data_IF_839055313984
#
_entry.id   IF_839055313984
#
_cell.length_a   1.000
_cell.length_b   1.000
_cell.length_c   1.000
_cell.angle_alpha   90.00
_cell.angle_beta   90.00
_cell.angle_gamma   90.00
#
_symmetry.space_group_name_H-M   'P 1'
#
loop_
_entity.id
_entity.type
_entity.pdbx_description
1 polymer ?
#
# COMPACT_ATOMS: atom_id res chain seq x y z
N UNK A 1 15.23 -7.03 -7.20
CA UNK A 1 13.94 -7.76 -6.69
C UNK A 1 13.29 -6.10 -5.99
N UNK A 2 12.12 -5.64 -6.67
CA UNK A 2 11.38 -4.81 -6.19
C UNK A 2 10.86 -4.72 -4.29
N UNK A 3 11.52 -3.62 -4.16
CA UNK A 3 11.35 -3.01 -2.70
C UNK A 3 9.74 -3.27 -1.96
N UNK A 4 9.67 -4.05 -1.34
CA UNK A 4 7.93 -4.10 -0.55
C UNK A 4 7.74 -2.66 0.12
N UNK A 5 6.80 -1.68 0.00
CA UNK A 5 6.14 -0.55 0.44
C UNK A 5 4.85 -0.65 0.20
N UNK A 6 4.21 0.21 1.67
CA UNK A 6 2.64 0.30 1.32
C UNK A 6 2.05 0.53 0.03
N UNK A 7 3.16 1.07 -1.08
CA UNK A 7 2.66 1.48 -2.78
C UNK A 7 2.05 0.13 -3.15
N UNK A 8 2.84 -1.43 -3.17
CA UNK A 8 2.85 -2.31 -3.54
C UNK A 8 2.58 -3.45 -2.79
N UNK A 9 2.55 -3.80 -1.24
CA UNK A 9 2.14 -4.38 -0.64
C UNK A 9 1.19 -5.73 -0.75
N UNK A 10 0.09 -4.80 -0.95
CA UNK A 10 -1.14 -5.75 -1.10
C UNK A 10 -1.11 -6.96 -2.75
N UNK A 11 -0.78 -5.74 -3.75
CA UNK A 11 -0.05 -6.28 -5.21
C UNK A 11 0.76 -7.53 -5.28
N UNK A 12 1.72 -7.30 -4.19
CA UNK A 12 2.30 -8.61 -3.38
C UNK A 12 1.96 -9.73 -2.95
N UNK A 13 0.93 -9.13 -1.93
CA UNK A 13 0.32 -10.59 -1.69
C UNK A 13 -0.58 -11.20 -2.09
N UNK A 14 -0.58 -10.59 -3.34
CA UNK A 14 -1.89 -11.11 -4.18
C UNK A 14 -1.22 -11.97 -5.22
N UNK A 15 0.02 -11.84 -5.50
CA UNK A 15 0.77 -12.42 -6.52
C UNK A 15 1.83 -13.76 -5.68
N UNK A 16 1.94 -13.54 -4.91
CA UNK A 16 2.36 -14.38 -3.37
C UNK A 16 2.25 -15.57 -3.44
N UNK A 17 3.08 -16.79 -3.72
CA UNK A 17 2.98 -17.69 -2.91
C UNK A 17 4.07 -18.09 -2.08
N UNK A 18 3.07 -18.70 -0.85
CA UNK A 18 3.92 -19.37 0.01
C UNK A 18 3.93 -20.90 -0.07
N UNK A 19 5.30 -21.36 0.41
CA UNK A 19 5.73 -22.96 0.35
C UNK A 19 5.03 -23.19 1.54
N UNK A 20 4.28 -24.34 1.77
CA UNK A 20 3.14 -25.02 2.00
C UNK A 20 4.60 -26.18 3.40
N UNK A 21 4.26 -25.89 4.20
CA UNK A 21 4.41 -26.99 4.98
C UNK A 21 5.94 -26.60 5.54
N UNK A 22 6.55 -26.01 5.67
CA UNK A 22 7.99 -25.53 5.90
C UNK A 22 7.99 -25.04 7.53
N UNK A 23 7.63 -24.33 7.33
CA UNK A 23 7.76 -23.68 9.25
C UNK A 23 6.26 -23.02 9.49
N UNK A 24 6.26 -23.44 11.04
CA UNK A 24 5.39 -22.60 11.81
C UNK A 24 5.82 -21.41 12.41
N UNK A 25 4.74 -20.37 12.11
CA UNK A 25 4.52 -19.25 12.34
C UNK A 25 3.39 -18.77 13.47
N UNK A 26 2.77 -19.70 13.65
CA UNK A 26 1.51 -19.33 14.35
C UNK A 26 1.79 -18.36 15.12
N UNK A 27 2.31 -18.17 16.30
CA UNK A 27 2.92 -17.88 17.46
C UNK A 27 2.65 -16.02 17.18
N UNK A 28 3.15 -15.68 15.34
CA UNK A 28 3.06 -14.39 14.94
C UNK A 28 1.71 -13.97 14.32
N UNK A 29 1.27 -14.80 14.36
CA UNK A 29 -0.10 -14.00 14.11
C UNK A 29 -0.64 -12.47 14.77
N UNK A 30 0.08 -12.25 16.12
CA UNK A 30 -0.03 -10.97 16.39
C UNK A 30 1.14 -10.48 17.24
N UNK A 31 1.97 -9.66 17.56
CA UNK A 31 3.07 -9.33 18.06
C UNK A 31 3.27 -9.79 19.07
N UNK A 32 4.57 -10.48 18.55
CA UNK A 32 5.89 -11.29 19.37
C UNK A 32 7.13 -10.72 19.60
N UNK A 33 8.24 -11.37 20.40
CA UNK A 33 9.38 -11.40 20.66
C UNK A 33 10.10 -11.96 19.40
N UNK A 34 11.06 -12.05 19.37
CA UNK A 34 11.99 -12.72 18.63
C UNK A 34 12.99 -13.48 19.30
N UNK A 35 13.30 -13.99 18.77
CA UNK A 35 14.03 -15.49 19.96
C UNK A 35 15.15 -16.14 19.57
N UNK A 36 16.29 -16.32 19.71
CA UNK A 36 17.17 -16.76 19.23
C UNK A 36 17.38 -18.29 18.85
N UNK A 37 16.04 -18.78 19.28
CA UNK A 37 15.77 -20.28 18.80
C UNK A 37 15.06 -20.25 17.56
N UNK A 38 14.66 -18.96 16.79
CA UNK A 38 13.84 -18.74 15.65
C UNK A 38 15.02 -18.80 14.52
N UNK A 39 15.49 -19.95 13.81
CA UNK A 39 16.15 -20.06 12.38
C UNK A 39 14.94 -20.64 11.63
N UNK A 40 15.06 -19.51 10.50
CA UNK A 40 15.89 -18.39 9.60
C UNK A 40 16.01 -17.34 10.37
N UNK A 41 16.99 -16.60 9.91
CA UNK A 41 17.25 -15.15 10.41
C UNK A 41 16.57 -14.64 9.44
N UNK A 42 14.99 -13.51 9.40
CA UNK A 42 14.30 -12.94 8.81
C UNK A 42 15.51 -12.00 8.19
N UNK A 43 14.74 -11.83 6.31
CA UNK A 43 15.98 -10.66 5.72
C UNK A 43 14.84 -9.73 5.33
N UNK A 44 14.94 -8.22 5.74
CA UNK A 44 14.64 -7.01 5.30
C UNK A 44 14.38 -7.14 4.22
N UNK A 45 13.25 -6.99 3.42
CA UNK A 45 12.70 -6.94 1.59
C UNK A 45 11.76 -6.08 1.69
N UNK A 46 11.53 -5.14 2.52
CA UNK A 46 10.91 -3.85 2.27
C UNK A 46 10.53 -3.16 3.76
N UNK A 47 9.59 -2.14 3.89
CA UNK A 47 9.60 -0.81 5.26
C UNK A 47 8.31 -0.46 4.45
N UNK A 48 7.50 0.02 5.39
CA UNK A 48 5.98 1.07 5.19
C UNK A 48 7.02 2.04 5.61
N UNK A 49 6.54 3.41 4.99
CA UNK A 49 6.85 4.52 5.35
C UNK A 49 5.65 5.56 5.32
N UNK A 50 4.96 5.73 6.47
CA UNK A 50 3.82 6.42 6.11
C UNK A 50 3.89 7.49 7.23
N UNK A 51 2.83 8.54 6.96
CA UNK A 51 2.94 9.21 8.69
C UNK A 51 2.14 8.41 9.63
N UNK A 52 2.49 8.51 11.06
CA UNK A 52 1.70 8.28 11.81
C UNK A 52 0.37 9.41 12.03
N UNK A 53 -0.67 8.59 12.26
CA UNK A 53 -1.91 9.58 12.16
C UNK A 53 -2.33 9.06 14.31
N UNK A 54 -2.54 7.94 14.75
CA UNK A 54 -2.28 7.75 15.68
C UNK A 54 -1.24 6.99 16.22
N UNK A 55 -0.59 7.56 17.33
CA UNK A 55 0.39 7.24 17.78
C UNK A 55 0.67 5.80 19.28
N UNK A 56 -0.92 5.82 20.02
CA UNK A 56 -1.46 4.83 20.64
C UNK A 56 -2.60 4.09 20.72
N UNK A 57 -2.67 3.24 19.40
CA UNK A 57 -4.09 2.94 19.01
C UNK A 57 -4.80 1.98 20.18
N UNK A 58 -6.20 2.01 20.70
CA UNK A 58 -6.32 1.20 21.73
C UNK A 58 -6.12 -0.80 21.83
N UNK A 59 -6.16 -0.55 20.38
CA UNK A 59 -5.72 -2.34 20.71
C UNK A 59 -5.03 -2.71 19.16
N UNK A 60 -3.54 -2.92 19.38
CA UNK A 60 -2.98 -3.51 17.96
C UNK A 60 -1.98 -4.67 18.09
N UNK A 61 -1.82 -5.29 19.37
CA UNK A 61 -1.14 -6.45 19.69
C UNK A 61 -1.65 -7.94 19.23
N UNK A 62 -3.23 -8.09 19.19
CA UNK A 62 -3.91 -9.53 19.19
C UNK A 62 -3.59 -9.91 17.72
N UNK A 63 -4.17 -10.84 17.25
CA UNK A 63 -3.90 -12.00 16.63
C UNK A 63 -4.50 -11.87 15.25
N UNK A 64 -5.84 -11.41 15.60
CA UNK A 64 -7.07 -10.88 14.66
C UNK A 64 -7.24 -9.39 14.44
N UNK A 65 -6.45 -8.51 14.91
CA UNK A 65 -6.52 -7.02 15.02
C UNK A 65 -6.76 -6.36 13.90
N UNK A 66 -7.06 -5.65 13.35
CA UNK A 66 -6.87 -5.27 11.60
C UNK A 66 -5.33 -4.25 11.99
N UNK A 67 -4.38 -4.18 10.65
CA UNK A 67 -4.03 -3.48 10.46
C UNK A 67 -3.68 -2.75 10.13
N UNK A 68 -3.43 -1.59 10.36
CA UNK A 68 -3.57 -0.54 9.40
C UNK A 68 -2.35 0.26 9.55
N UNK A 69 -2.03 0.81 8.05
CA UNK A 69 -0.58 1.12 8.13
C UNK A 69 -0.15 2.78 8.07
N UNK A 70 -1.47 3.45 9.23
CA UNK A 70 -1.20 4.69 9.19
C UNK A 70 -0.94 5.13 10.75
N UNK A 71 -1.09 3.47 11.68
CA UNK A 71 -1.27 3.49 13.38
C UNK A 71 0.11 3.18 13.44
N UNK A 72 0.51 3.52 14.49
CA UNK A 72 1.90 3.35 15.45
C UNK A 72 1.53 1.32 15.55
N UNK A 73 2.18 0.13 15.61
CA UNK A 73 3.56 1.06 15.41
C UNK A 73 3.65 0.45 13.57
N UNK A 74 2.89 -0.23 12.63
CA UNK A 74 2.64 -0.28 11.36
C UNK A 74 3.05 0.57 10.40
N UNK A 75 3.27 1.86 10.47
CA UNK A 75 3.35 3.32 9.85
C UNK A 75 4.68 3.41 9.28
N UNK A 76 5.23 2.31 10.26
CA UNK A 76 7.16 2.73 10.35
C UNK A 76 7.81 1.35 10.45
N UNK A 77 6.79 0.17 10.18
CA UNK A 77 7.13 -1.40 10.04
C UNK A 77 8.33 -1.07 8.79
N UNK A 78 9.67 -2.06 9.36
CA UNK A 78 10.34 -2.80 8.35
C UNK A 78 9.50 -4.30 7.91
N UNK A 79 9.61 -4.24 6.45
CA UNK A 79 8.71 -5.25 6.14
C UNK A 79 9.73 -6.75 5.70
N UNK A 80 10.11 -7.67 6.70
CA UNK A 80 10.90 -9.09 6.81
C UNK A 80 10.38 -10.32 6.18
N UNK A 81 11.05 -10.95 5.54
CA UNK A 81 10.64 -12.87 5.06
C UNK A 81 11.24 -13.34 5.35
N UNK A 82 10.83 -14.47 5.39
CA UNK A 82 11.55 -15.89 5.45
C UNK A 82 11.96 -16.29 4.97
N UNK A 83 13.43 -16.91 4.73
CA UNK A 83 13.87 -17.23 3.30
C UNK A 83 13.07 -18.83 2.90
N UNK A 84 12.87 -19.51 3.74
CA UNK A 84 12.64 -21.08 3.81
C UNK A 84 11.32 -21.25 3.24
N UNK A 85 10.21 -20.67 4.18
CA UNK A 85 8.87 -20.44 3.67
C UNK A 85 8.27 -19.39 2.90
N UNK A 86 9.19 -18.25 2.27
CA UNK A 86 8.63 -16.96 1.71
C UNK A 86 7.67 -15.96 3.13
N UNK A 87 7.08 -16.30 3.56
CA UNK A 87 6.14 -15.55 4.68
C UNK A 87 6.52 -14.07 5.05
N UNK A 88 5.79 -13.16 5.18
CA UNK A 88 6.07 -11.81 5.04
C UNK A 88 5.95 -11.09 6.94
N UNK A 89 6.60 -10.71 7.60
CA UNK A 89 6.28 -10.09 8.32
C UNK A 89 6.66 -8.68 8.34
N UNK A 90 6.04 -8.18 9.55
CA UNK A 90 6.35 -6.70 10.45
C UNK A 90 7.28 -6.59 10.90
N UNK A 91 8.32 -5.57 11.00
CA UNK A 91 9.33 -5.79 12.37
C UNK A 91 9.05 -4.45 12.92
N UNK A 92 9.13 -4.09 13.77
CA UNK A 92 9.78 -3.11 14.55
C UNK A 92 10.89 -3.02 15.85
N UNK A 93 11.24 -2.11 16.22
CA UNK A 93 11.88 -2.20 17.88
C UNK A 93 11.36 -1.28 18.67
N UNK A 94 10.69 -1.71 19.60
CA UNK A 94 10.01 -1.59 20.60
C UNK A 94 10.79 -0.78 21.60
N UNK A 95 11.04 0.26 22.06
CA UNK A 95 11.79 0.70 23.70
C UNK A 95 11.36 0.88 24.45
N UNK A 96 11.31 -0.11 25.36
CA UNK A 96 10.91 0.17 26.91
C UNK A 96 12.02 -0.14 27.93
N UNK A 97 11.44 0.19 28.99
CA UNK A 97 11.84 0.27 30.27
C UNK A 97 13.27 -0.78 30.72
N UNK A 98 12.50 -2.17 29.91
CA UNK A 98 13.68 -3.51 29.97
C UNK A 98 14.41 -3.85 28.90
N UNK A 99 14.92 -2.32 28.06
CA UNK A 99 15.65 -2.52 26.93
C UNK A 99 14.70 -2.98 25.22
N UNK A 100 15.66 -2.58 24.11
CA UNK A 100 15.48 -3.03 23.11
C UNK A 100 14.64 -4.47 22.47
N UNK A 101 13.58 -4.58 22.17
CA UNK A 101 13.10 -5.51 21.91
C UNK A 101 12.51 -5.87 20.42
N UNK A 102 13.12 -6.85 19.87
CA UNK A 102 12.47 -6.79 18.81
C UNK A 102 10.97 -7.58 18.63
N UNK A 103 10.30 -6.69 17.40
CA UNK A 103 8.92 -7.12 17.41
C UNK A 103 8.41 -7.26 15.98
N UNK A 104 7.91 -8.74 15.89
CA UNK A 104 7.07 -9.06 14.93
C UNK A 104 5.97 -9.63 14.67
N UNK A 105 5.20 -9.12 13.77
CA UNK A 105 4.03 -9.90 13.35
C UNK A 105 4.17 -9.89 11.74
N UNK A 106 3.52 -11.48 11.72
CA UNK A 106 3.13 -12.08 10.25
C UNK A 106 2.13 -10.83 9.55
N UNK A 107 2.29 -11.02 8.45
CA UNK A 107 1.28 -10.53 7.32
C UNK A 107 0.00 -11.14 6.74
N UNK A 108 -1.06 -11.14 7.48
CA UNK A 108 -2.25 -11.70 6.86
C UNK A 108 -2.97 -10.43 6.57
N UNK A 109 -2.58 -11.07 5.01
CA UNK A 109 -4.05 -10.09 3.93
C UNK A 109 -5.54 -9.68 4.19
N UNK A 110 -5.51 -10.33 4.98
CA UNK A 110 -7.12 -10.52 5.33
C UNK A 110 -7.59 -9.81 6.43
N UNK A 111 -6.17 -9.23 7.39
CA UNK A 111 -6.97 -8.59 7.95
C UNK A 111 -5.76 -7.02 7.81
N UNK A 112 -4.69 -6.43 6.72
CA UNK A 112 -5.29 -5.32 6.14
C UNK A 112 -6.26 -4.13 6.11
N UNK A 113 -6.23 -2.95 6.89
CA UNK A 113 -7.37 -2.09 6.70
C UNK A 113 -6.94 -1.43 5.12
N UNK A 114 -7.47 -1.73 4.34
CA UNK A 114 -7.41 -1.25 3.04
C UNK A 114 -6.97 0.69 3.43
N UNK A 115 -8.25 1.10 3.83
CA UNK A 115 -8.12 2.34 3.83
C UNK A 115 -7.50 3.01 4.72
N UNK A 116 -6.33 2.52 5.26
CA UNK A 116 -5.43 2.95 5.89
C UNK A 116 -4.45 3.77 5.41
N UNK A 117 -4.42 2.79 4.05
CA UNK A 117 -2.92 2.81 3.11
C UNK A 117 -2.93 4.14 2.34
N UNK A 118 -1.84 4.94 2.49
CA UNK A 118 -1.51 6.29 1.82
C UNK A 118 -0.42 5.93 1.34
N UNK A 119 -0.86 6.14 -0.26
CA UNK A 119 0.51 5.66 -1.22
C UNK A 119 1.06 7.00 -1.27
N UNK A 120 2.75 6.65 -1.44
CA UNK A 120 3.27 8.27 -1.48
C UNK A 120 3.74 8.78 -2.93
N UNK A 121 3.22 8.15 -3.94
CA UNK A 121 3.84 8.69 -5.36
C UNK A 121 2.57 9.24 -5.68
N UNK A 122 2.33 10.14 -5.47
CA UNK A 122 1.32 11.22 -6.54
C UNK A 122 2.31 11.54 -7.99
N UNK A 123 1.67 10.91 -8.92
CA UNK A 123 2.21 11.18 -10.20
C UNK A 123 1.28 12.53 -10.74
N UNK A 124 1.64 13.45 -10.62
CA UNK A 124 1.39 14.85 -11.41
C UNK A 124 2.23 14.62 -12.69
N UNK A 125 2.22 14.96 -13.64
CA UNK A 125 2.74 14.51 -15.23
C UNK A 125 2.03 15.85 -16.37
N UNK A 126 2.31 16.70 -16.57
CA UNK A 126 1.62 17.90 -17.77
C UNK A 126 1.77 17.05 -19.16
N UNK A 127 0.56 17.23 -20.03
CA UNK A 127 0.89 16.57 -21.18
C UNK A 127 -0.13 17.91 -22.21
N UNK A 128 0.43 17.82 -23.24
CA UNK A 128 -0.49 19.04 -23.67
C UNK A 128 -2.12 19.53 -23.48
N UNK A 129 -1.52 20.32 -22.71
CA UNK A 129 -2.16 21.76 -21.87
C UNK A 129 -3.15 20.95 -21.46
N UNK A 130 -3.66 19.58 -21.02
CA UNK A 130 -4.33 18.99 -19.45
C UNK A 130 -4.02 18.78 -18.41
N UNK A 131 -4.12 19.54 -17.28
CA UNK A 131 -3.81 18.90 -15.88
C UNK A 131 -4.43 17.87 -15.36
N UNK A 132 -3.55 16.40 -15.49
CA UNK A 132 -3.83 15.36 -14.76
C UNK A 132 -3.17 14.86 -13.57
N UNK A 133 -3.41 14.21 -13.18
CA UNK A 133 -2.94 13.01 -12.18
C UNK A 133 -3.21 11.74 -12.03
N UNK A 134 -2.72 10.61 -11.67
CA UNK A 134 -2.67 8.96 -11.58
C UNK A 134 -2.24 9.12 -9.78
N UNK A 135 -3.56 8.46 -9.31
CA UNK A 135 -3.36 8.19 -7.57
C UNK A 135 -3.61 6.86 -7.83
N UNK A 136 -2.49 6.33 -7.08
CA UNK A 136 -3.14 5.20 -6.82
C UNK A 136 -3.96 4.93 -5.43
N UNK A 137 -4.61 4.52 -5.63
CA UNK A 137 -6.45 3.99 -4.02
C UNK A 137 -5.70 3.45 -3.72
N UNK A 138 -6.16 3.25 -2.00
CA UNK A 138 -5.76 2.18 -1.35
C UNK A 138 -6.06 1.02 -1.45
N UNK A 139 -7.39 0.49 -1.97
CA UNK A 139 -7.92 -0.69 -3.15
C UNK A 139 -7.04 -0.82 -3.85
N UNK A 140 -5.93 -0.64 -4.02
CA UNK A 140 -5.12 -0.70 -5.53
C UNK A 140 -5.42 -0.23 -6.73
N UNK A 141 -6.67 0.08 -6.96
CA UNK A 141 -7.24 0.63 -8.24
C UNK A 141 -6.41 1.92 -8.17
N UNK A 142 -5.88 1.98 -9.55
CA UNK A 142 -5.39 3.37 -10.15
C UNK A 142 -6.55 4.59 -10.84
N UNK A 143 -6.75 5.53 -9.91
CA UNK A 143 -7.47 6.91 -10.36
C UNK A 143 -6.95 7.54 -11.43
N UNK A 144 -7.35 7.84 -12.61
CA UNK A 144 -6.75 9.59 -13.58
C UNK A 144 -8.02 10.36 -13.06
N UNK A 145 -7.58 11.48 -12.52
CA UNK A 145 -7.95 12.64 -12.96
C UNK A 145 -7.61 13.71 -13.22
N UNK A 146 -7.90 14.13 -14.11
CA UNK A 146 -8.17 15.92 -15.23
C UNK A 146 -8.85 16.95 -14.82
N UNK A 147 -8.45 17.90 -14.54
CA UNK A 147 -8.73 19.23 -14.03
C UNK A 147 -9.36 19.68 -15.30
N UNK A 148 -10.60 19.98 -14.97
CA UNK A 148 -11.56 21.30 -16.20
C UNK A 148 -11.85 22.57 -15.25
N UNK A 149 -11.67 23.33 -15.83
CA UNK A 149 -11.73 24.63 -15.39
C UNK A 149 -13.19 25.73 -15.63
N UNK A 150 -14.17 24.33 -15.23
CA UNK A 150 -15.66 24.81 -15.76
C UNK A 150 -15.81 25.45 -14.18
N UNK A 151 -16.51 26.61 -14.24
CA UNK A 151 -16.68 27.11 -13.01
C UNK A 151 -15.55 27.76 -12.43
N UNK A 152 -15.40 26.89 -10.87
CA UNK A 152 -14.69 26.94 -10.18
C UNK A 152 -13.66 26.14 -10.22
N UNK A 153 -13.41 25.10 -11.15
CA UNK A 153 -12.42 24.06 -11.25
C UNK A 153 -13.46 22.77 -10.77
N UNK A 154 -13.02 21.93 -11.77
CA UNK A 154 -13.82 20.68 -11.03
C UNK A 154 -13.10 19.70 -11.41
N UNK A 155 -12.43 18.10 -10.73
CA UNK A 155 -11.79 17.04 -11.54
C UNK A 155 -12.67 16.32 -11.51
N UNK A 156 -12.56 15.97 -12.81
CA UNK A 156 -13.35 14.63 -13.43
C UNK A 156 -12.55 13.18 -13.22
N UNK A 157 -12.63 12.38 -12.54
CA UNK A 157 -11.90 11.28 -11.94
C UNK A 157 -12.33 10.03 -12.78
N UNK A 158 -12.04 9.07 -13.41
CA UNK A 158 -11.87 7.59 -13.63
C UNK A 158 -10.98 6.35 -12.76
N UNK A 159 -11.77 5.53 -12.30
CA UNK A 159 -10.59 4.75 -12.10
C UNK A 159 -10.60 3.42 -13.43
N UNK A 160 -9.32 3.42 -13.48
CA UNK A 160 -8.98 2.79 -14.82
C UNK A 160 -8.82 0.98 -14.12
N UNK A 161 -9.17 0.58 -15.54
CA UNK A 161 -9.62 -0.48 -15.50
C UNK A 161 -7.57 -1.07 -15.71
N UNK A 162 -7.79 -2.71 -14.96
CA UNK A 162 -6.50 -3.25 -15.91
C UNK A 162 -6.14 -3.24 -17.17
N UNK A 163 -6.76 -3.04 -18.10
CA UNK A 163 -6.07 -3.25 -19.36
C UNK A 163 -5.29 -1.56 -19.66
N UNK A 164 -6.24 -0.52 -18.99
CA UNK A 164 -5.64 0.85 -18.69
C UNK A 164 -4.33 0.62 -17.75
N UNK A 165 -4.22 0.11 -16.59
CA UNK A 165 -2.71 -0.03 -15.54
C UNK A 165 -1.88 -0.56 -16.55
N UNK A 166 -2.33 -2.06 -17.36
CA UNK A 166 -1.15 -2.50 -18.11
C UNK A 166 -0.73 -1.31 -18.68
N UNK A 167 -1.14 -1.23 -20.01
CA UNK A 167 -0.73 -0.28 -20.69
C UNK A 167 -0.28 1.14 -20.10
N UNK A 168 -0.31 1.98 -19.38
CA UNK A 168 0.48 2.97 -18.57
C UNK A 168 1.46 2.19 -17.81
N UNK A 169 1.19 1.44 -17.71
CA UNK A 169 2.93 0.46 -17.45
C UNK A 169 4.47 0.70 -17.77
N UNK A 170 3.60 0.08 -19.36
CA UNK A 170 4.12 -0.72 -20.34
C UNK A 170 4.76 0.77 -21.02
N UNK A 171 3.63 1.62 -21.43
CA UNK A 171 3.67 2.77 -22.45
C UNK A 171 3.12 3.90 -21.60
N UNK A 172 3.37 4.46 -20.50
CA UNK A 172 3.38 5.62 -20.17
C UNK A 172 2.28 5.85 -20.36
N UNK A 173 2.03 7.32 -20.15
CA UNK A 173 0.55 8.06 -19.86
C UNK A 173 0.17 8.25 -21.31
N UNK A 174 1.36 7.94 -22.38
CA UNK A 174 0.18 7.98 -24.15
C UNK A 174 -0.49 6.79 -24.16
N UNK A 175 -0.49 5.73 -23.00
CA UNK A 175 -1.34 5.06 -23.61
C UNK A 175 -3.10 5.46 -23.13
N UNK A 176 -2.84 6.14 -22.25
CA UNK A 176 -4.13 7.04 -21.54
C UNK A 176 -4.69 8.18 -22.51
N UNK A 177 -3.94 8.56 -23.66
CA UNK A 177 -4.45 9.64 -24.33
C UNK A 177 -5.97 9.85 -24.96
N UNK A 178 -6.43 8.36 -25.13
CA UNK A 178 -7.34 8.38 -25.60
C UNK A 178 -8.78 8.58 -24.24
N UNK A 179 -8.26 8.03 -23.54
CA UNK A 179 -8.97 8.37 -22.32
C UNK A 179 -9.35 9.73 -21.77
N UNK A 180 -7.82 10.59 -21.70
CA UNK A 180 -8.23 11.43 -21.51
C UNK A 180 -9.03 12.57 -22.16
N UNK A 181 -8.85 12.00 -23.81
CA UNK A 181 -9.77 13.14 -24.47
C UNK A 181 -11.14 12.62 -24.06
N UNK A 182 -11.83 11.47 -24.16
CA UNK A 182 -13.09 10.73 -24.01
C UNK A 182 -13.27 11.86 -22.12
N UNK A 183 -12.50 11.47 -21.33
CA UNK A 183 -12.82 12.31 -19.98
C UNK A 183 -13.51 14.07 -19.99
N UNK A 184 -12.38 14.35 -20.88
CA UNK A 184 -12.76 15.90 -21.58
C UNK A 184 -14.02 16.11 -22.25
N UNK A 185 -14.15 15.31 -22.88
CA UNK A 185 -15.31 15.78 -24.19
C UNK A 185 -16.81 15.16 -23.01
N UNK A 186 -16.78 14.21 -22.22
CA UNK A 186 -17.99 13.29 -22.16
C UNK A 186 -17.81 13.32 -20.65
N UNK A 187 -17.57 14.06 -19.60
CA UNK A 187 -16.63 14.55 -18.63
C UNK A 187 -18.02 14.24 -17.62
N UNK A 188 -19.55 14.70 -17.95
CA UNK A 188 -21.14 14.11 -17.72
C UNK A 188 -20.78 12.86 -17.28
N UNK A 189 -20.66 12.00 -17.97
CA UNK A 189 -20.23 10.37 -17.18
C UNK A 189 -19.61 9.79 -16.47
N UNK A 190 -18.49 10.99 -15.81
CA UNK A 190 -17.96 10.24 -14.80
C UNK A 190 -17.90 10.92 -13.64
N UNK A 191 -17.32 10.41 -12.65
CA UNK A 191 -17.30 11.47 -11.43
C UNK A 191 -16.50 12.39 -11.08
N UNK A 192 -17.14 13.63 -11.07
CA UNK A 192 -16.83 15.02 -10.70
C UNK A 192 -16.12 15.47 -9.39
N UNK A 193 -15.45 16.15 -8.79
CA UNK A 193 -15.14 16.85 -7.78
C UNK A 193 -15.31 17.97 -8.07
N UNK A 194 -15.82 19.12 -7.18
CA UNK A 194 -15.60 19.90 -6.92
C UNK A 194 -14.26 20.72 -6.19
N UNK A 195 -13.92 21.72 -6.63
CA UNK A 195 -12.59 22.18 -5.31
C UNK A 195 -13.16 22.80 -3.97
N UNK A 196 -14.62 22.93 -4.44
CA UNK A 196 -15.15 23.58 -3.34
C UNK A 196 -16.63 22.79 -2.62
#
# INVERSE_FOLDING_TARGET
METISQNNLVEFLNNFTKIKNTCDHTKFKGWNNWNPSFEPSLVKVGQINQEVTIQNPDEYWGDNVLIKLNEYPYAQCEIHQCPACQELFFFYNEYGGHGRQKRYRLIQKALIDIESIVPTQNCQIILNSYHYAIYKKPDLTFELSICKPIATGVDVCHIMTNKEVQSFKKEGIAALEDRIKDMDKNYSNYRVKSWR
#
